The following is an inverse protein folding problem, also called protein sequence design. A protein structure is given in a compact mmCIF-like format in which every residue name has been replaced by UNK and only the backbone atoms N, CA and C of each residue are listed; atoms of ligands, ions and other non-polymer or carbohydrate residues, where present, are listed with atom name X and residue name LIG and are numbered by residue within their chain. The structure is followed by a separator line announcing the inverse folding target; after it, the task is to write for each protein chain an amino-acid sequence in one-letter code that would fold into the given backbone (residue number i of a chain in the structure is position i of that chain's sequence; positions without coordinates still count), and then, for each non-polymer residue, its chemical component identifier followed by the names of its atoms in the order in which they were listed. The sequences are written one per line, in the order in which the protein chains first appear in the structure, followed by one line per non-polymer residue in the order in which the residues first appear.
data_IF_100416272623
#
_entry.id   IF_100416272623
#
_cell.length_a   1.000
_cell.length_b   1.000
_cell.length_c   1.000
_cell.angle_alpha   90.00
_cell.angle_beta   90.00
_cell.angle_gamma   90.00
#
_symmetry.space_group_name_H-M   'P 1'
#
loop_
_entity.id
_entity.type
_entity.pdbx_description
1 polymer ?
#
# COMPACT_ATOMS: atom_id res chain seq x y z
N UNK A 1 16.83 -14.46 20.35
CA UNK A 1 15.81 -14.52 19.33
C UNK A 1 15.90 -15.39 18.19
N UNK A 2 15.35 -16.09 17.88
CA UNK A 2 15.04 -16.54 16.38
C UNK A 2 14.87 -15.89 15.38
N UNK A 3 16.40 -16.27 14.49
CA UNK A 3 16.61 -15.78 12.99
C UNK A 3 15.41 -15.46 12.30
N UNK A 4 14.69 -14.70 12.31
CA UNK A 4 13.59 -14.43 11.03
C UNK A 4 14.25 -13.96 9.97
N UNK A 5 14.57 -15.43 9.07
CA UNK A 5 15.70 -15.27 7.78
C UNK A 5 14.44 -15.18 6.53
N UNK A 6 12.84 -15.32 6.63
CA UNK A 6 12.34 -14.89 5.33
C UNK A 6 11.29 -13.70 5.36
N UNK A 7 11.79 -12.61 4.30
CA UNK A 7 10.63 -12.03 4.44
C UNK A 7 9.46 -12.14 3.64
N UNK A 8 8.27 -11.94 4.19
CA UNK A 8 7.15 -12.22 4.19
C UNK A 8 5.81 -10.60 4.37
N UNK A 9 5.41 -10.58 3.41
CA UNK A 9 4.28 -9.85 2.95
C UNK A 9 3.78 -9.11 4.81
N UNK A 10 3.27 -8.15 5.18
CA UNK A 10 2.85 -7.36 7.00
C UNK A 10 1.18 -8.19 6.56
N UNK A 11 0.63 -8.31 5.27
CA UNK A 11 -0.88 -8.27 4.67
C UNK A 11 -0.47 -8.81 3.16
N UNK A 12 -1.33 -10.45 3.03
CA UNK A 12 -0.94 -10.68 1.79
C UNK A 12 -1.92 -10.14 0.82
N UNK A 13 -1.63 -9.70 -0.30
CA UNK A 13 -1.97 -9.35 -1.97
C UNK A 13 -1.51 -7.96 -1.32
N UNK A 14 -1.04 -7.29 -0.87
CA UNK A 14 -0.52 -5.68 -0.42
C UNK A 14 0.28 -5.55 -1.03
N UNK A 15 1.76 -6.20 -1.07
CA UNK A 15 2.93 -6.23 -1.56
C UNK A 15 3.07 -7.36 -2.35
N UNK A 16 4.20 -7.19 -3.32
CA UNK A 16 4.61 -7.86 -4.24
C UNK A 16 6.56 -7.85 -4.57
N UNK A 17 6.95 -8.39 -5.26
CA UNK A 17 8.51 -8.22 -5.58
C UNK A 17 8.59 -8.18 -7.27
N UNK A 18 9.38 -6.85 -7.22
CA UNK A 18 9.62 -6.96 -8.62
C UNK A 18 10.73 -7.83 -9.39
N UNK A 19 10.94 -8.13 -10.37
CA UNK A 19 11.96 -9.32 -10.93
C UNK A 19 13.43 -8.78 -10.74
N UNK A 20 13.56 -7.59 -10.00
CA UNK A 20 14.64 -7.30 -9.51
C UNK A 20 15.01 -7.56 -7.75
N UNK A 21 13.76 -8.21 -7.22
CA UNK A 21 13.34 -8.95 -5.74
C UNK A 21 13.26 -7.63 -4.59
N UNK A 22 12.86 -6.40 -5.43
CA UNK A 22 12.44 -4.72 -4.77
C UNK A 22 10.91 -5.12 -4.11
N UNK A 23 10.58 -4.77 -3.00
CA UNK A 23 9.26 -4.53 -2.82
C UNK A 23 8.20 -3.40 -2.95
N UNK A 24 7.11 -3.51 -3.69
CA UNK A 24 6.58 -2.28 -3.87
C UNK A 24 4.71 -3.10 -3.74
N UNK A 25 3.85 -2.15 -3.39
CA UNK A 25 2.59 -1.75 -2.77
C UNK A 25 1.79 -2.46 -4.20
N UNK A 26 0.94 -2.98 -3.95
CA UNK A 26 -0.22 -2.91 -5.12
C UNK A 26 -1.18 -2.21 -4.18
N UNK A 27 -1.50 -1.63 -4.90
CA UNK A 27 -3.16 -0.78 -5.05
C UNK A 27 -4.39 -1.26 -5.92
N UNK A 28 -4.99 0.03 -6.15
CA UNK A 28 -6.71 -0.01 -7.50
C UNK A 28 -6.19 0.82 -8.33
N UNK A 29 -6.13 0.80 -9.57
CA UNK A 29 -6.53 1.84 -10.83
C UNK A 29 -7.78 2.06 -11.14
N UNK A 30 -8.77 3.00 -11.17
CA UNK A 30 -9.79 2.74 -12.46
C UNK A 30 -9.34 3.13 -13.78
N UNK A 31 -9.72 2.24 -14.29
CA UNK A 31 -9.63 2.47 -15.99
C UNK A 31 -10.67 3.67 -16.62
N UNK A 32 -11.49 3.91 -15.70
CA UNK A 32 -12.07 4.82 -16.27
C UNK A 32 -11.64 6.32 -16.09
N UNK A 33 -11.69 6.76 -14.94
CA UNK A 33 -10.89 7.99 -14.77
C UNK A 33 -9.57 8.09 -14.17
N UNK A 34 -8.78 7.34 -14.20
CA UNK A 34 -7.82 6.98 -13.65
C UNK A 34 -7.45 6.94 -11.81
N UNK A 35 -8.00 7.30 -11.20
CA UNK A 35 -7.68 7.49 -9.78
C UNK A 35 -7.06 6.35 -9.52
N UNK A 36 -5.68 6.14 -8.24
CA UNK A 36 -5.73 5.92 -7.52
C UNK A 36 -6.15 5.35 -6.44
N UNK A 37 -6.20 3.85 -5.68
CA UNK A 37 -6.64 3.77 -4.26
C UNK A 37 -5.35 2.97 -3.52
N UNK A 38 -5.89 3.12 -2.40
CA UNK A 38 -4.60 2.05 -1.48
C UNK A 38 -5.53 2.18 0.21
N UNK A 39 -5.54 1.25 0.70
CA UNK A 39 -5.32 -0.51 0.24
C UNK A 39 -5.86 -0.74 -1.13
N UNK A 40 -5.17 -2.18 -1.57
CA UNK A 40 -5.62 -2.83 -2.58
C UNK A 40 -7.58 -2.91 -2.42
N UNK A 41 -8.13 -3.46 -3.55
CA UNK A 41 -9.59 -3.72 -3.07
C UNK A 41 -10.48 -3.69 -4.75
N UNK A 42 -11.37 -4.62 -4.69
CA UNK A 42 -11.79 -5.51 -6.10
C UNK A 42 -12.27 -4.53 -6.62
N UNK A 43 -12.94 -3.28 -6.13
CA UNK A 43 -14.32 -2.46 -6.25
C UNK A 43 -14.64 -0.99 -5.70
N UNK A 44 -15.55 -0.85 -6.06
CA UNK A 44 -16.08 1.04 -5.83
C UNK A 44 -15.26 1.55 -6.32
N UNK A 45 -14.51 2.73 -6.97
CA UNK A 45 -14.14 4.19 -7.40
C UNK A 45 -14.12 4.88 -6.35
N UNK A 46 -13.09 5.18 -5.51
CA UNK A 46 -13.07 6.55 -4.26
C UNK A 46 -13.78 7.89 -5.21
N UNK A 47 -13.52 8.25 -6.46
CA UNK A 47 -13.88 9.31 -7.37
C UNK A 47 -15.56 9.39 -7.39
N UNK A 48 -15.98 10.29 -6.56
CA UNK A 48 -16.98 10.79 -6.73
C UNK A 48 -17.55 11.23 -8.35
N UNK A 49 -17.18 11.68 -8.72
CA UNK A 49 -17.43 12.06 -9.83
C UNK A 49 -17.39 10.93 -10.98
N UNK A 50 -16.69 9.74 -10.91
CA UNK A 50 -16.74 8.66 -11.76
C UNK A 50 -17.77 7.22 -11.56
N UNK A 51 -18.66 7.15 -12.25
CA UNK A 51 -19.58 5.64 -12.40
C UNK A 51 -18.81 4.49 -12.13
N UNK A 52 -17.22 4.35 -12.39
CA UNK A 52 -17.04 3.36 -12.86
C UNK A 52 -16.77 2.44 -11.13
N UNK A 53 -16.97 1.29 -11.57
CA UNK A 53 -17.10 0.07 -10.15
C UNK A 53 -15.52 -0.57 -10.45
N UNK A 54 -15.11 -0.49 -11.33
CA UNK A 54 -13.87 -1.31 -12.00
C UNK A 54 -12.86 -0.37 -11.35
N UNK A 55 -11.71 -1.34 -10.77
CA UNK A 55 -10.45 -1.39 -10.20
C UNK A 55 -9.50 -2.08 -10.58
N UNK A 56 -8.89 -2.25 -11.41
CA UNK A 56 -7.87 -2.95 -11.76
C UNK A 56 -5.91 -2.89 -10.89
N UNK A 57 -5.77 -4.07 -10.37
CA UNK A 57 -4.52 -4.10 -10.17
C UNK A 57 -3.07 -3.77 -10.42
N UNK A 58 -2.45 -2.67 -9.33
CA UNK A 58 -1.36 -2.35 -10.23
C UNK A 58 -0.69 -1.86 -9.36
N UNK A 59 0.96 -2.19 -9.49
CA UNK A 59 2.19 -1.74 -8.51
C UNK A 59 2.23 -0.28 -8.42
N UNK A 60 2.26 0.20 -7.42
CA UNK A 60 2.24 1.47 -6.85
C UNK A 60 4.43 1.82 -7.00
N UNK A 61 3.93 3.25 -7.72
CA UNK A 61 5.69 3.74 -7.50
C UNK A 61 6.05 3.41 -6.45
N UNK A 62 7.28 3.47 -5.65
CA UNK A 62 8.48 3.19 -4.52
C UNK A 62 9.07 4.46 -4.21
N UNK A 63 8.35 5.73 -4.95
CA UNK A 63 9.14 6.90 -4.27
C UNK A 63 7.73 7.82 -5.03
N UNK A 64 7.88 9.22 -4.06
CA UNK A 64 6.74 9.78 -3.74
C UNK A 64 6.94 11.38 -3.26
N UNK A 65 6.43 11.95 -3.60
CA UNK A 65 6.68 13.68 -2.57
C UNK A 65 6.01 13.75 -1.34
N UNK A 66 6.56 13.96 -0.05
CA UNK A 66 6.06 14.15 1.35
C UNK A 66 5.25 15.20 1.15
N UNK A 67 3.20 15.17 1.23
CA UNK A 67 2.49 15.94 0.71
C UNK A 67 2.20 16.42 2.30
N UNK A 68 2.01 16.00 3.80
CA UNK A 68 2.03 16.45 4.69
C UNK A 68 2.63 15.14 5.68
N UNK A 69 2.96 15.84 7.24
CA UNK A 69 3.69 14.97 8.32
C UNK A 69 3.19 15.11 9.29
N UNK A 70 2.89 14.25 10.28
CA UNK A 70 3.02 14.74 11.94
C UNK A 70 3.87 13.91 12.71
N UNK A 71 4.50 14.11 13.50
CA UNK A 71 5.50 13.66 14.43
C UNK A 71 5.04 13.02 15.94
N UNK A 72 4.41 11.55 15.79
CA UNK A 72 3.94 10.84 16.69
C UNK A 72 5.00 10.76 17.92
N UNK A 73 5.43 11.07 18.67
CA UNK A 73 6.27 11.28 19.88
C UNK A 73 5.15 10.43 21.41
N UNK A 74 5.28 9.19 21.22
CA UNK A 74 5.26 7.59 21.94
C UNK A 74 5.92 7.30 22.65
N UNK A 75 5.78 7.11 24.35
CA UNK A 75 6.70 5.91 24.80
C UNK A 75 6.04 4.47 24.21
N UNK A 76 6.91 3.77 24.10
CA UNK A 76 6.44 2.03 23.48
C UNK A 76 5.90 1.92 24.82
N UNK A 77 4.85 1.18 24.13
CA UNK A 77 3.69 0.70 25.54
C UNK A 77 4.62 -0.51 25.96
N UNK A 78 4.73 -0.56 27.62
CA UNK A 78 5.22 -1.50 28.54
C UNK A 78 5.43 -2.80 27.96
N UNK A 79 6.25 -3.55 28.41
CA UNK A 79 7.53 -3.43 29.62
C UNK A 79 8.71 -3.10 28.38
N UNK A 80 9.04 -2.16 27.09
CA UNK A 80 10.40 -2.22 26.69
C UNK A 80 10.21 -0.61 27.04
N UNK A 81 11.48 -0.46 27.98
CA UNK A 81 12.24 1.15 28.17
C UNK A 81 12.86 1.77 26.50
#
# INVERSE_FOLDING_TARGET
MPEVTSQQPAIDGWFATDEAGKPHLIGGKCPACGTYVFPPRENNCPNPGCASDTLEAVALSTRGTLWSYTENRYPPPPPYP
#
